data_IF_383001742394
#
_entry.id   IF_383001742394
#
_cell.length_a   1.000
_cell.length_b   1.000
_cell.length_c   1.000
_cell.angle_alpha   90.00
_cell.angle_beta   90.00
_cell.angle_gamma   90.00
#
_symmetry.space_group_name_H-M   'P 1'
#
loop_
_entity.id
_entity.type
_entity.pdbx_description
1 polymer ?
#
# COMPACT_ATOMS: atom_id res chain seq x y z
N UNK A 1 5.38 6.77 -17.60
CA UNK A 1 4.89 6.01 -16.14
C UNK A 1 5.10 7.62 -14.61
N UNK A 2 4.11 7.43 -14.25
CA UNK A 2 4.01 8.18 -13.20
C UNK A 2 5.27 8.29 -12.37
N UNK A 3 5.63 9.16 -11.39
CA UNK A 3 7.41 9.46 -10.63
C UNK A 3 6.57 9.44 -9.24
N UNK A 4 7.58 8.60 -8.70
CA UNK A 4 7.21 9.55 -6.98
C UNK A 4 7.79 10.77 -6.90
N UNK A 5 7.14 10.89 -5.16
CA UNK A 5 7.51 12.41 -5.13
C UNK A 5 6.82 13.77 -5.99
N UNK A 6 6.04 13.38 -7.03
CA UNK A 6 5.31 13.98 -7.67
C UNK A 6 4.03 14.03 -7.60
N UNK A 7 3.23 14.97 -7.05
CA UNK A 7 1.68 15.31 -7.19
C UNK A 7 1.02 14.54 -8.37
N UNK A 8 0.38 12.97 -7.71
CA UNK A 8 -0.50 12.29 -8.73
C UNK A 8 -1.99 12.54 -8.41
N UNK A 9 -2.53 12.64 -9.45
CA UNK A 9 -3.73 12.82 -9.22
C UNK A 9 -4.42 11.19 -8.74
N UNK A 10 -4.54 11.68 -7.71
CA UNK A 10 -4.61 10.15 -6.48
C UNK A 10 -5.91 9.48 -7.22
N UNK A 11 -5.82 7.89 -7.26
CA UNK A 11 -6.90 6.79 -7.66
C UNK A 11 -7.74 7.24 -6.85
N UNK A 12 -9.21 7.18 -7.28
CA UNK A 12 -10.14 6.89 -6.26
C UNK A 12 -10.09 6.00 -5.43
N UNK A 13 -9.88 5.09 -5.52
CA UNK A 13 -9.39 3.62 -4.86
C UNK A 13 -8.17 4.26 -3.22
N UNK A 14 -9.30 3.96 -2.19
CA UNK A 14 -8.69 4.74 -1.02
C UNK A 14 -7.26 3.77 -0.48
N UNK A 15 -7.26 2.44 -0.76
CA UNK A 15 -5.75 1.74 -0.20
C UNK A 15 -4.96 1.74 -1.92
N UNK A 16 -5.34 2.44 -3.02
CA UNK A 16 -4.18 2.28 -3.67
C UNK A 16 -3.46 4.06 -3.37
N UNK A 17 -3.99 5.35 -3.28
CA UNK A 17 -4.11 6.16 -2.19
C UNK A 17 -3.42 5.87 -1.18
N UNK A 18 -3.69 5.05 -0.33
CA UNK A 18 -2.46 4.79 0.57
C UNK A 18 -1.51 4.27 0.71
N UNK A 19 -1.02 3.16 -0.61
CA UNK A 19 0.10 2.77 -0.78
C UNK A 19 1.03 4.00 -1.23
N UNK A 20 0.06 4.53 -2.17
CA UNK A 20 0.94 5.59 -2.90
C UNK A 20 1.54 6.93 -1.90
N UNK A 21 1.01 7.35 -1.06
CA UNK A 21 0.46 8.10 0.34
C UNK A 21 2.24 7.43 0.85
N UNK A 22 2.13 6.34 1.66
CA UNK A 22 3.11 5.47 2.30
C UNK A 22 4.86 5.32 1.59
N UNK A 23 4.58 5.67 -0.16
CA UNK A 23 5.52 4.94 -0.79
C UNK A 23 6.20 6.90 -1.07
N UNK A 24 4.94 7.49 -0.80
CA UNK A 24 5.93 8.77 -1.04
C UNK A 24 6.59 9.10 -0.07
N UNK A 25 6.04 9.32 1.20
CA UNK A 25 6.68 9.48 2.97
C UNK A 25 8.04 8.39 2.84
N UNK A 26 7.73 7.11 2.37
CA UNK A 26 9.35 6.55 2.45
C UNK A 26 10.68 7.04 1.53
N UNK A 27 10.04 7.65 0.53
CA UNK A 27 10.37 8.50 -0.06
C UNK A 27 11.43 9.58 0.30
N UNK A 28 10.52 10.10 0.99
CA UNK A 28 11.07 11.48 1.44
C UNK A 28 11.86 10.97 2.83
N UNK A 29 12.04 10.10 3.45
CA UNK A 29 12.76 9.19 4.17
C UNK A 29 14.30 8.99 3.84
N UNK A 30 14.84 8.72 2.45
CA UNK A 30 15.39 8.50 1.51
C UNK A 30 15.68 6.88 1.76
N UNK A 31 14.16 5.85 1.97
CA UNK A 31 14.49 4.69 2.11
C UNK A 31 14.02 3.60 1.06
N UNK A 32 13.50 4.80 -0.23
CA UNK A 32 13.27 4.48 -1.39
C UNK A 32 13.55 5.31 -2.16
N UNK A 33 13.78 4.79 -3.62
CA UNK A 33 13.59 5.80 -4.90
C UNK A 33 13.43 5.82 -5.85
N UNK A 34 12.12 5.13 -6.10
CA UNK A 34 11.28 4.48 -6.72
C UNK A 34 10.25 3.52 -6.16
N UNK A 35 8.96 3.52 -7.37
CA UNK A 35 7.98 2.71 -6.86
C UNK A 35 7.94 1.13 -7.22
N UNK A 36 8.89 1.15 -7.90
CA UNK A 36 9.96 -0.44 -8.20
C UNK A 36 10.38 -0.97 -7.31
N UNK A 37 10.98 -0.04 -6.22
CA UNK A 37 11.99 -0.25 -5.15
C UNK A 37 10.86 -0.84 -4.07
N UNK A 38 9.80 0.25 -3.98
CA UNK A 38 8.72 0.00 -3.70
C UNK A 38 8.23 -1.33 -2.83
N UNK A 39 7.33 -1.64 -4.36
CA UNK A 39 7.09 -2.87 -4.32
C UNK A 39 7.71 -4.21 -4.16
N UNK A 40 9.04 -4.13 -4.08
CA UNK A 40 10.23 -5.31 -3.97
C UNK A 40 10.60 -5.37 -2.80
N UNK A 41 10.47 -4.21 -1.99
CA UNK A 41 11.52 -4.27 -0.51
C UNK A 41 9.94 -4.33 0.98
N UNK A 42 9.16 -3.81 -0.07
CA UNK A 42 7.83 -2.95 0.96
C UNK A 42 6.75 -3.63 0.86
N UNK A 43 6.58 -4.69 -0.56
CA UNK A 43 4.94 -5.13 -0.57
C UNK A 43 5.54 -6.22 -0.97
N UNK A 44 6.18 -7.26 -1.39
CA UNK A 44 6.56 -8.07 -1.38
C UNK A 44 6.19 -8.95 -2.75
N UNK A 45 6.16 -7.94 -3.79
CA UNK A 45 5.87 -7.86 -4.93
C UNK A 45 6.90 -7.96 -6.50
N UNK A 46 6.35 -7.97 -7.63
CA UNK A 46 7.18 -7.80 -8.99
C UNK A 46 7.22 -6.02 -8.48
N UNK A 47 8.41 -5.78 -9.30
CA UNK A 47 8.67 -3.87 -9.58
C UNK A 47 7.59 -3.12 -10.09
N UNK A 48 7.06 -3.98 -11.22
CA UNK A 48 5.82 -3.33 -11.64
C UNK A 48 4.16 -2.91 -11.01
N UNK A 49 4.05 -3.68 -9.81
CA UNK A 49 3.24 -3.79 -8.96
C UNK A 49 2.37 -2.96 -9.18
N UNK A 50 2.94 -1.65 -8.10
CA UNK A 50 2.46 -0.43 -8.02
C UNK A 50 1.60 0.13 -9.44
N UNK A 51 2.27 0.40 -10.14
CA UNK A 51 1.91 0.95 -11.95
C UNK A 51 0.78 0.50 -12.18
N UNK A 52 0.66 -1.24 -12.03
CA UNK A 52 -0.67 -1.99 -12.31
C UNK A 52 -1.48 -1.42 -11.78
N UNK A 53 -1.28 -0.86 -10.28
CA UNK A 53 -2.54 -0.68 -9.47
C UNK A 53 -2.87 0.47 -10.04
N UNK A 54 -1.79 1.39 -10.58
CA UNK A 54 -2.38 2.95 -11.04
C UNK A 54 -2.87 3.08 -11.87
N UNK A 55 -3.02 1.77 -13.19
CA UNK A 55 -3.81 1.85 -14.33
C UNK A 55 -5.07 1.14 -13.91
N UNK A 56 -5.14 0.26 -13.19
CA UNK A 56 -6.36 -0.30 -13.32
C UNK A 56 -7.09 -0.22 -11.92
N UNK A 57 -7.73 0.48 -11.72
CA UNK A 57 -8.68 0.65 -10.49
C UNK A 57 -9.38 -0.07 -9.87
N UNK A 58 -9.82 -1.53 -10.99
CA UNK A 58 -10.12 -2.01 -10.16
C UNK A 58 -9.64 -3.14 -9.61
N UNK A 59 -8.15 -3.35 -10.15
CA UNK A 59 -7.44 -3.84 -9.39
C UNK A 59 -7.07 -3.60 -7.54
N UNK A 60 -7.97 -4.66 -6.72
CA UNK A 60 -7.22 -3.88 -5.17
C UNK A 60 -6.23 -4.93 -5.08
N UNK A 61 -5.45 -3.49 -3.73
CA UNK A 61 -3.92 -4.22 -3.71
C UNK A 61 -4.43 -5.55 -2.54
N UNK A 62 -3.09 -6.76 -2.79
CA UNK A 62 -3.42 -7.88 -2.18
C UNK A 62 -3.37 -7.86 -0.46
N UNK A 63 -4.17 -8.23 -0.01
CA UNK A 63 -4.14 -8.17 1.99
C UNK A 63 -2.76 -8.71 2.41
N UNK A 64 -1.92 -9.85 1.76
CA UNK A 64 -0.68 -10.17 2.05
C UNK A 64 0.27 -9.36 1.96
N UNK A 65 0.31 -8.23 0.58
CA UNK A 65 1.21 -7.37 0.67
C UNK A 65 0.99 -5.77 1.67
N UNK A 66 -0.21 -5.58 1.72
CA UNK A 66 -0.26 -5.17 2.78
C UNK A 66 0.11 -5.17 4.54
N UNK A 67 -0.35 -6.29 5.11
CA UNK A 67 0.40 -6.97 5.83
C UNK A 67 1.93 -6.79 5.73
N UNK A 68 2.28 -7.39 4.51
CA UNK A 68 4.07 -7.44 4.80
C UNK A 68 4.24 -6.01 4.79
N UNK A 69 3.88 -5.07 4.51
CA UNK A 69 4.21 -3.60 4.58
C UNK A 69 4.30 -2.69 6.01
N UNK A 70 3.04 -3.45 6.58
CA UNK A 70 3.02 -3.18 8.14
C UNK A 70 3.72 -3.98 8.69
N UNK A 71 4.30 -4.91 8.83
CA UNK A 71 5.48 -5.84 9.10
C UNK A 71 6.59 -5.09 8.83
N UNK A 72 6.86 -4.42 7.70
CA UNK A 72 8.71 -4.10 7.50
C UNK A 72 8.64 -2.39 8.23
N UNK A 73 7.62 -1.73 7.59
CA UNK A 73 7.66 -0.66 8.81
C UNK A 73 7.35 -0.43 10.04
N UNK A 74 7.24 -1.30 10.41
CA UNK A 74 6.95 -1.83 12.13
C UNK A 74 8.39 -2.36 12.60
N UNK A 75 9.00 -3.23 11.71
CA UNK A 75 10.40 -3.83 11.94
C UNK A 75 11.33 -2.37 12.16
N UNK A 76 11.27 -1.54 11.08
CA UNK A 76 11.98 -0.51 10.35
C UNK A 76 12.08 0.71 11.92
N UNK A 77 10.98 0.26 12.42
CA UNK A 77 10.82 1.07 13.37
C UNK A 77 10.07 2.96 12.72
N UNK A 78 9.72 3.01 11.83
CA UNK A 78 9.67 4.19 10.90
C UNK A 78 8.51 4.47 10.84
N UNK A 79 7.79 5.46 10.07
CA UNK A 79 6.05 5.75 10.11
C UNK A 79 5.22 5.08 11.11
N UNK A 80 5.85 6.04 12.58
CA UNK A 80 5.54 5.06 13.56
C UNK A 80 4.49 6.42 13.99
N UNK A 81 3.99 7.70 13.53
CA UNK A 81 2.71 8.05 13.83
C UNK A 81 1.85 7.92 12.68
N UNK A 82 1.66 7.16 11.34
CA UNK A 82 0.63 6.25 11.00
C UNK A 82 0.24 5.18 11.50
N UNK A 83 1.46 4.35 12.30
CA UNK A 83 0.47 3.47 12.48
C UNK A 83 -1.19 3.18 12.92
N UNK A 84 -1.75 4.06 13.50
CA UNK A 84 -2.72 3.66 13.77
C UNK A 84 -3.93 3.73 12.71
N UNK A 85 -3.66 4.82 11.61
CA UNK A 85 -4.42 4.76 10.51
C UNK A 85 -4.02 3.25 9.60
N UNK A 86 -2.52 3.01 9.91
CA UNK A 86 -2.38 1.80 8.89
C UNK A 86 -3.57 0.55 9.57
N UNK A 87 -3.36 0.19 10.68
CA UNK A 87 -4.12 -0.84 11.71
C UNK A 87 -5.30 -0.52 11.14
N UNK A 88 -5.89 0.30 11.28
CA UNK A 88 -7.49 0.80 10.90
C UNK A 88 -7.89 0.39 9.72
N UNK A 89 -6.87 0.87 8.35
CA UNK A 89 -7.44 0.47 7.19
C UNK A 89 -6.81 -1.47 6.32
N UNK A 90 -6.30 -1.80 7.04
CA UNK A 90 -5.34 -3.22 7.16
C UNK A 90 -6.71 -3.93 7.52
N UNK A 91 -7.23 -3.56 9.36
CA UNK A 91 -8.34 -4.56 9.62
C UNK A 91 -9.56 -4.14 9.28
N UNK A 92 -9.85 -3.39 8.62
CA UNK A 92 -11.08 -2.65 7.95
C UNK A 92 -11.16 -3.88 6.86
N UNK A 93 -10.03 -3.80 6.09
CA UNK A 93 -10.11 -4.49 4.63
C UNK A 93 -10.15 -5.79 4.91
N UNK A 94 -9.26 -6.60 5.84
CA UNK A 94 -9.31 -7.95 6.65
C UNK A 94 -11.04 -8.52 6.51
N UNK A 95 -11.27 -7.40 7.55
CA UNK A 95 -12.48 -7.47 7.86
C UNK A 95 -13.65 -7.84 6.65
N UNK A 96 -13.83 -6.64 6.14
CA UNK A 96 -14.55 -6.61 5.02
C UNK A 96 -14.69 -7.62 3.95
N UNK A 97 -13.32 -8.32 3.58
CA UNK A 97 -13.13 -10.05 2.92
C UNK A 97 -13.99 -11.26 3.66
N UNK A 98 -13.70 -10.95 5.20
CA UNK A 98 -14.85 -11.70 6.09
C UNK A 98 -16.19 -11.94 6.20
N UNK A 99 -16.59 -10.66 6.10
CA UNK A 99 -18.07 -10.23 5.48
C UNK A 99 -18.68 -10.71 4.42
N UNK A 100 -17.94 -10.64 3.26
CA UNK A 100 -18.43 -11.00 2.34
C UNK A 100 -18.50 -12.61 2.00
N UNK A 101 -17.83 -13.44 2.38
CA UNK A 101 -17.78 -15.10 2.34
C UNK A 101 -18.90 -15.17 3.45
N UNK A 102 -19.56 -14.85 4.41
CA UNK A 102 -20.47 -15.42 5.16
C UNK A 102 -21.75 -14.51 4.61
N UNK A 103 -21.52 -13.86 3.33
CA UNK A 103 -23.08 -13.56 2.76
C UNK A 103 -23.30 -14.15 1.58
N UNK A 104 -22.32 -15.47 1.71
CA UNK A 104 -22.61 -16.28 0.32
C UNK A 104 -22.41 -18.01 0.68
N UNK A 105 -23.63 -18.11 2.02
CA UNK A 105 -24.13 -19.22 2.25
C UNK A 105 -25.19 -19.60 1.73
#
# INVERSE_FOLDING_TARGET
MRKIGENIDYPTNDEVRFLIEIANLLYKQGKIRSFREFSRKYLDKNSNYINVLLYDLNIKPSIASLIFLYQKIREEGILSNIWHHFQNHIFGRIAAQYRRKDVLI
#
